data_IF_839129544878
#
_entry.id   IF_839129544878
#
_cell.length_a   1.000
_cell.length_b   1.000
_cell.length_c   1.000
_cell.angle_alpha   90.00
_cell.angle_beta   90.00
_cell.angle_gamma   90.00
#
_symmetry.space_group_name_H-M   'P 1'
#
loop_
_entity.id
_entity.type
_entity.pdbx_description
1 polymer ?
#
# COMPACT_ATOMS: atom_id res chain seq x y z
N UNK A 1 3.77 5.06 -13.71
CA UNK A 1 5.74 5.74 -14.12
C UNK A 1 5.13 7.44 -14.21
N UNK A 2 3.80 7.62 -14.62
CA UNK A 2 3.94 9.12 -14.46
C UNK A 2 4.94 10.10 -13.49
N UNK A 3 4.43 10.20 -12.67
CA UNK A 3 4.77 10.74 -10.89
C UNK A 3 6.20 10.50 -11.29
N UNK A 4 6.79 9.33 -10.87
CA UNK A 4 7.90 9.02 -11.01
C UNK A 4 8.91 9.56 -12.09
N UNK A 5 8.74 10.31 -13.28
CA UNK A 5 9.19 10.95 -14.87
C UNK A 5 8.77 12.46 -14.80
N UNK A 6 8.14 12.64 -13.74
CA UNK A 6 7.70 14.29 -13.77
C UNK A 6 8.62 14.66 -12.44
N UNK A 7 9.16 13.91 -11.39
CA UNK A 7 10.38 14.02 -10.43
C UNK A 7 11.39 14.34 -11.54
N UNK A 8 11.86 13.41 -12.13
CA UNK A 8 13.06 12.88 -13.08
C UNK A 8 13.21 14.31 -13.89
N UNK A 9 12.57 14.90 -14.52
CA UNK A 9 12.12 16.21 -15.68
C UNK A 9 12.32 17.48 -14.96
N UNK A 10 11.31 17.76 -13.81
CA UNK A 10 10.74 19.15 -13.47
C UNK A 10 11.89 19.49 -12.65
N UNK A 11 12.76 21.22 -13.05
CA UNK A 11 13.38 21.86 -12.47
C UNK A 11 13.32 22.42 -11.41
N UNK A 12 12.38 22.76 -10.91
CA UNK A 12 11.79 23.45 -9.60
C UNK A 12 10.52 23.22 -9.26
N UNK A 13 9.85 22.29 -8.76
CA UNK A 13 8.66 22.59 -7.94
C UNK A 13 8.17 21.73 -6.44
N UNK A 14 7.53 22.04 -6.11
CA UNK A 14 7.15 21.30 -4.64
C UNK A 14 7.35 19.81 -4.53
N UNK A 15 7.62 19.23 -3.41
CA UNK A 15 7.70 18.11 -3.36
C UNK A 15 6.43 17.31 -4.16
N UNK A 16 6.76 16.19 -5.02
CA UNK A 16 5.62 15.50 -5.63
C UNK A 16 5.33 14.69 -4.61
N UNK A 17 3.73 14.97 -4.91
CA UNK A 17 3.21 14.39 -3.15
C UNK A 17 1.79 13.42 -3.91
N UNK A 18 1.90 11.94 -3.69
CA UNK A 18 0.58 11.21 -4.07
C UNK A 18 -0.02 10.41 -2.67
N UNK A 19 -1.04 10.52 -2.98
CA UNK A 19 -1.60 9.58 -1.96
C UNK A 19 -2.40 8.30 -2.47
N UNK A 20 -2.48 7.25 -2.09
CA UNK A 20 -3.22 5.68 -2.21
C UNK A 20 -3.75 5.36 -1.65
N UNK A 21 -5.24 5.51 -1.85
CA UNK A 21 -6.41 5.34 -0.73
C UNK A 21 -7.03 4.63 -1.23
N UNK A 22 -7.50 3.51 0.14
CA UNK A 22 -8.80 2.22 -0.72
C UNK A 22 -8.84 1.01 0.96
N UNK A 23 -9.37 -0.13 0.28
CA UNK A 23 -10.19 -0.87 1.51
C UNK A 23 -8.82 -1.32 2.21
N UNK A 24 -8.75 -1.70 3.33
CA UNK A 24 -7.36 -2.99 3.52
C UNK A 24 -7.30 -3.73 2.99
N UNK A 25 -5.85 -4.06 2.61
CA UNK A 25 -5.89 -5.08 2.03
C UNK A 25 -5.66 -5.11 0.11
N UNK A 26 -5.93 -3.66 -0.12
CA UNK A 26 -6.03 -3.66 -1.52
C UNK A 26 -4.43 -3.25 -2.00
N UNK A 27 -3.57 -3.75 -1.80
CA UNK A 27 -2.33 -3.48 -1.99
C UNK A 27 -1.75 -2.36 -2.37
N UNK A 28 -2.46 -1.59 -1.69
CA UNK A 28 -1.65 0.15 -1.43
C UNK A 28 -0.24 0.33 -1.15
N UNK A 29 0.16 -0.95 -0.03
CA UNK A 29 1.54 -0.77 0.36
C UNK A 29 2.53 -1.33 -0.48
N UNK A 30 2.06 -2.38 -0.84
CA UNK A 30 2.63 -3.38 -2.12
C UNK A 30 3.24 -2.51 -3.67
N UNK A 31 2.19 -1.25 -4.09
CA UNK A 31 2.32 -0.97 -5.35
C UNK A 31 3.58 0.53 -4.83
N UNK A 32 3.40 0.81 -3.64
CA UNK A 32 4.12 2.04 -3.30
C UNK A 32 5.61 1.66 -2.92
N UNK A 33 5.76 -0.05 -2.88
CA UNK A 33 7.15 -0.63 -2.98
C UNK A 33 7.22 -0.50 -4.01
N UNK A 34 6.92 -1.57 -4.70
CA UNK A 34 6.97 -1.21 -5.97
C UNK A 34 7.33 -0.66 -7.09
N UNK A 35 6.52 0.99 -6.85
CA UNK A 35 7.07 2.37 -7.76
C UNK A 35 8.49 2.44 -7.10
N UNK A 36 8.85 2.42 -5.88
CA UNK A 36 10.08 2.79 -5.04
C UNK A 36 11.01 1.86 -5.75
N UNK A 37 11.05 0.21 -5.76
CA UNK A 37 12.03 -0.42 -6.34
C UNK A 37 12.20 -0.17 -8.01
N UNK A 38 10.97 0.16 -8.96
CA UNK A 38 11.05 -0.03 -10.12
C UNK A 38 11.72 1.67 -10.55
N UNK A 39 11.72 2.29 -9.32
CA UNK A 39 12.39 3.93 -10.16
C UNK A 39 13.62 4.33 -10.03
N UNK A 40 14.25 3.82 -9.73
CA UNK A 40 16.09 3.58 -10.25
C UNK A 40 16.09 4.94 -8.86
N UNK A 41 15.94 5.91 -8.22
CA UNK A 41 15.93 6.51 -7.47
C UNK A 41 17.03 5.99 -6.22
N UNK A 42 18.34 7.02 -6.22
CA UNK A 42 19.36 6.40 -4.89
C UNK A 42 18.58 6.47 -3.83
N UNK A 43 17.76 7.24 -3.25
CA UNK A 43 17.20 6.97 -2.28
C UNK A 43 15.91 6.52 -1.72
N UNK A 44 15.80 5.60 -1.44
CA UNK A 44 14.49 5.09 -0.92
C UNK A 44 13.95 4.48 0.24
N UNK A 45 13.02 5.12 1.32
CA UNK A 45 12.72 4.88 2.86
C UNK A 45 11.30 4.51 2.65
N UNK A 46 11.40 3.67 3.35
CA UNK A 46 9.80 3.43 4.21
C UNK A 46 9.46 3.59 5.66
N UNK A 47 8.54 4.16 5.72
CA UNK A 47 8.44 4.60 7.00
C UNK A 47 7.12 4.16 7.42
N UNK A 48 6.95 3.37 8.87
CA UNK A 48 6.12 2.47 9.20
C UNK A 48 5.83 2.32 10.32
N UNK A 49 4.85 2.30 10.78
CA UNK A 49 4.44 2.81 12.33
C UNK A 49 5.22 1.92 13.20
N UNK A 50 4.92 0.11 12.34
CA UNK A 50 5.68 -1.05 13.18
C UNK A 50 7.35 -0.26 12.85
N UNK A 51 7.79 -0.07 11.93
CA UNK A 51 9.44 0.10 12.55
C UNK A 51 9.75 1.36 13.83
N UNK A 52 8.50 1.55 14.27
CA UNK A 52 8.81 2.94 14.80
C UNK A 52 7.58 2.56 16.46
N UNK A 53 7.47 1.26 15.95
CA UNK A 53 6.73 0.75 17.73
C UNK A 53 7.62 1.07 19.20
N UNK A 54 6.89 1.49 19.99
CA UNK A 54 7.23 1.26 21.57
C UNK A 54 7.99 2.73 21.87
N UNK A 55 7.80 3.55 20.30
CA UNK A 55 8.60 5.05 21.20
C UNK A 55 7.77 5.74 21.64
N UNK A 56 8.27 6.62 21.78
CA UNK A 56 7.67 8.18 22.52
C UNK A 56 6.91 8.76 21.02
N UNK A 57 6.15 10.09 21.09
CA UNK A 57 5.62 10.90 19.70
C UNK A 57 6.96 11.41 19.64
N UNK A 58 7.44 11.63 20.91
CA UNK A 58 8.86 12.68 20.37
C UNK A 58 10.02 12.11 19.74
N UNK A 59 10.18 10.76 19.83
CA UNK A 59 11.22 10.14 19.12
C UNK A 59 10.79 9.93 17.65
N UNK A 60 9.46 9.12 17.66
CA UNK A 60 8.94 9.03 15.88
C UNK A 60 9.07 10.50 15.15
N UNK A 61 8.61 11.51 16.22
CA UNK A 61 8.60 12.80 15.15
C UNK A 61 10.41 13.17 14.61
N UNK A 62 11.04 12.61 15.79
CA UNK A 62 12.70 12.92 15.44
C UNK A 62 12.88 12.10 14.47
N UNK A 63 12.10 10.73 14.02
CA UNK A 63 12.83 9.67 13.08
C UNK A 63 12.43 10.23 11.65
N UNK A 64 10.64 10.96 11.36
CA UNK A 64 10.24 11.37 10.55
C UNK A 64 10.93 12.37 10.17
N UNK A 65 11.47 13.55 10.31
CA UNK A 65 12.48 14.47 10.62
C UNK A 65 13.98 14.15 10.11
N UNK A 66 14.50 12.66 10.56
CA UNK A 66 15.52 12.47 9.90
C UNK A 66 15.51 12.00 8.60
N UNK A 67 14.48 11.25 8.67
CA UNK A 67 14.18 10.35 7.05
C UNK A 67 14.25 11.47 6.01
N UNK A 68 13.10 12.31 6.04
CA UNK A 68 13.43 13.57 5.65
C UNK A 68 14.56 14.36 4.95
N UNK A 69 15.15 14.98 6.23
CA UNK A 69 16.63 15.06 6.10
C UNK A 69 17.75 14.58 5.35
N UNK A 70 17.52 13.22 5.64
CA UNK A 70 18.33 11.64 4.57
C UNK A 70 18.41 12.08 3.38
N UNK A 71 16.71 12.17 2.98
CA UNK A 71 15.91 12.09 1.98
C UNK A 71 16.78 13.42 1.15
N UNK A 72 16.82 14.56 1.53
CA UNK A 72 17.22 15.69 0.92
C UNK A 72 18.92 15.97 0.89
N UNK A 73 19.75 15.19 1.35
CA UNK A 73 20.57 14.84 0.81
C UNK A 73 20.93 13.97 -0.85
N UNK A 74 20.22 13.53 -1.02
CA UNK A 74 20.00 12.44 -2.32
C UNK A 74 19.58 13.80 -3.43
N UNK A 75 20.19 13.75 -4.52
CA UNK A 75 19.31 14.14 -5.82
C UNK A 75 18.91 13.65 -6.26
N UNK A 76 17.50 12.12 -6.09
CA UNK A 76 16.72 11.80 -6.29
C UNK A 76 16.03 11.23 -5.10
N UNK A 77 14.89 11.02 -4.32
CA UNK A 77 14.73 10.83 -3.15
C UNK A 77 13.26 10.05 -3.36
N UNK A 78 12.69 9.13 -2.98
CA UNK A 78 11.46 8.59 -2.47
C UNK A 78 11.16 8.04 -0.95
N UNK A 79 10.37 8.83 -0.44
CA UNK A 79 9.50 8.27 1.17
C UNK A 79 8.34 8.44 0.74
N UNK A 80 7.97 6.54 1.41
CA UNK A 80 6.89 6.22 1.36
C UNK A 80 6.72 6.43 2.76
N UNK A 81 5.23 7.22 3.03
CA UNK A 81 4.77 6.66 4.51
C UNK A 81 3.48 6.10 4.66
N UNK A 82 3.48 4.87 5.09
CA UNK A 82 3.04 3.50 5.13
C UNK A 82 1.94 3.99 6.03
N UNK A 83 0.67 3.16 5.90
CA UNK A 83 -0.42 3.26 6.73
C UNK A 83 -0.38 4.28 7.74
N UNK A 84 -0.52 5.57 6.96
CA UNK A 84 -0.60 7.06 7.59
C UNK A 84 -1.54 7.04 9.14
N UNK A 85 -2.88 6.31 9.05
CA UNK A 85 -3.46 6.40 10.11
C UNK A 85 -2.94 5.82 11.34
N UNK A 86 -2.47 4.57 11.36
CA UNK A 86 -1.38 4.10 12.05
C UNK A 86 0.14 5.18 12.50
N UNK A 87 0.61 5.49 11.50
CA UNK A 87 1.89 6.69 11.92
C UNK A 87 0.86 7.62 12.73
N UNK A 88 -0.32 7.90 12.40
CA UNK A 88 -0.78 9.11 13.61
C UNK A 88 -1.49 8.66 14.59
N UNK A 89 -1.59 7.57 15.18
CA UNK A 89 -2.09 6.56 16.14
C UNK A 89 -3.37 6.49 16.22
N UNK A 90 -4.14 6.91 14.89
CA UNK A 90 -5.45 6.98 14.88
C UNK A 90 -6.45 5.81 15.32
N UNK A 91 -7.09 6.15 16.59
CA UNK A 91 -8.25 5.43 16.57
C UNK A 91 -9.57 5.56 16.94
N UNK A 92 -10.37 5.06 16.06
CA UNK A 92 -11.89 5.44 15.90
C UNK A 92 -12.56 5.04 16.89
N UNK A 93 -12.85 4.85 18.04
CA UNK A 93 -13.30 4.54 19.53
C UNK A 93 -12.52 5.88 20.37
N UNK A 94 -13.69 6.90 19.99
CA UNK A 94 -12.95 7.55 21.11
C UNK A 94 -11.77 8.47 19.90
N UNK A 95 -12.58 9.41 18.86
CA UNK A 95 -11.48 9.79 17.86
C UNK A 95 -10.23 10.55 18.61
N UNK A 96 -9.25 9.84 18.42
CA UNK A 96 -7.66 10.58 18.62
C UNK A 96 -6.52 10.20 17.92
N UNK A 97 -5.77 10.85 17.73
CA UNK A 97 -4.19 10.70 16.84
C UNK A 97 -3.39 11.83 17.50
N UNK A 98 -2.13 11.34 17.21
CA UNK A 98 -1.08 12.09 17.72
C UNK A 98 -1.15 13.29 16.87
N UNK A 99 -1.33 14.75 17.07
CA UNK A 99 -1.55 15.74 16.64
C UNK A 99 0.13 16.32 16.53
N UNK A 100 1.01 15.83 17.27
CA UNK A 100 2.85 16.10 17.27
C UNK A 100 3.23 15.75 15.59
N UNK A 101 2.94 14.11 15.27
CA UNK A 101 2.95 13.62 14.31
C UNK A 101 2.14 13.97 13.22
N UNK A 102 1.27 14.53 13.24
CA UNK A 102 0.05 15.17 12.04
C UNK A 102 0.74 16.86 12.03
N UNK A 103 1.34 17.54 12.66
CA UNK A 103 1.77 18.57 12.27
C UNK A 103 3.63 18.52 11.90
N UNK A 104 4.08 17.31 11.93
CA UNK A 104 5.29 17.39 11.72
C UNK A 104 5.45 16.87 9.93
N UNK A 105 4.39 15.40 9.63
CA UNK A 105 3.98 15.42 8.43
C UNK A 105 3.10 16.40 7.93
N UNK A 106 2.70 17.45 8.10
CA UNK A 106 2.13 18.19 7.36
C UNK A 106 3.16 19.55 6.81
N UNK A 107 4.26 19.71 7.88
CA UNK A 107 5.69 20.57 7.20
C UNK A 107 6.06 19.84 6.26
N UNK A 108 6.63 18.65 6.11
CA UNK A 108 7.29 17.82 5.12
C UNK A 108 6.39 17.56 3.85
N UNK A 109 5.10 17.64 3.87
CA UNK A 109 4.39 17.21 2.74
C UNK A 109 4.38 18.93 1.81
N UNK A 110 4.74 20.05 2.70
CA UNK A 110 4.21 21.19 2.19
C UNK A 110 5.78 22.01 1.82
N UNK A 111 6.50 21.62 2.65
CA UNK A 111 7.91 22.16 2.10
C UNK A 111 8.81 21.87 1.21
N UNK A 112 9.08 22.83 0.35
CA UNK A 112 10.03 22.09 -0.71
C UNK A 112 11.88 21.88 -0.71
N UNK A 113 11.73 20.76 -1.39
CA UNK A 113 13.13 20.26 -1.12
C UNK A 113 14.45 21.34 -1.56
N UNK A 114 15.58 21.43 -0.74
CA UNK A 114 16.37 21.77 -1.38
C UNK A 114 16.92 22.14 -2.48
N UNK A 115 17.79 23.23 -3.05
CA UNK A 115 17.68 22.98 -4.54
C UNK A 115 18.71 22.13 -5.11
N UNK A 116 18.55 21.17 -6.09
CA UNK A 116 19.58 19.93 -6.40
C UNK A 116 18.72 18.76 -5.85
N UNK A 117 18.06 19.01 -4.83
CA UNK A 117 16.75 17.60 -4.83
C UNK A 117 15.68 17.58 -5.49
N UNK A 118 15.25 15.96 -5.28
CA UNK A 118 14.03 16.02 -6.22
C UNK A 118 13.22 14.77 -5.16
N UNK A 119 12.34 15.27 -4.64
CA UNK A 119 11.37 14.33 -3.68
C UNK A 119 10.08 13.46 -3.82
N UNK A 120 9.66 12.59 -4.24
CA UNK A 120 8.44 11.51 -4.03
C UNK A 120 7.97 11.43 -2.79
N UNK A 121 7.08 11.81 -2.46
CA UNK A 121 6.02 11.63 -0.94
C UNK A 121 4.99 10.33 -1.49
N UNK A 122 5.19 9.17 -1.53
CA UNK A 122 4.02 8.32 -1.54
C UNK A 122 2.98 7.74 -0.23
N UNK A 123 2.25 8.52 0.24
CA UNK A 123 1.44 8.39 1.11
C UNK A 123 0.29 7.21 1.05
N UNK A 124 0.28 5.72 2.08
CA UNK A 124 -0.86 5.07 1.79
C UNK A 124 -1.94 5.15 2.82
N UNK A 125 -3.20 4.68 2.95
CA UNK A 125 -4.20 4.93 3.99
C UNK A 125 -5.42 4.09 3.47
N UNK A 126 -5.95 3.19 4.49
CA UNK A 126 -8.00 3.16 4.52
C UNK A 126 -8.24 4.10 5.16
N UNK A 127 -7.86 4.91 5.64
CA UNK A 127 -8.71 5.51 6.76
C UNK A 127 -8.76 7.22 5.64
N UNK A 128 -9.02 7.53 4.56
CA UNK A 128 -8.92 8.67 3.68
C UNK A 128 -10.24 9.50 4.35
N UNK A 129 -11.41 9.25 4.88
CA UNK A 129 -12.54 10.05 5.78
C UNK A 129 -11.45 10.91 6.86
N UNK A 130 -10.78 10.17 7.19
CA UNK A 130 -10.15 10.42 8.88
C UNK A 130 -8.75 11.47 8.54
N UNK A 131 -8.21 11.37 7.12
CA UNK A 131 -7.39 12.22 6.64
C UNK A 131 -7.70 13.55 6.11
N UNK A 132 -9.00 13.29 5.56
CA UNK A 132 -9.58 14.87 5.08
C UNK A 132 -10.15 15.49 5.95
N UNK A 133 -10.59 15.06 7.02
CA UNK A 133 -11.21 15.93 8.34
C UNK A 133 -10.01 16.50 9.31
N UNK A 134 -8.74 15.48 9.10
CA UNK A 134 -7.39 16.40 10.08
C UNK A 134 -7.07 17.76 8.40
N UNK A 135 -7.24 17.30 7.57
CA UNK A 135 -6.53 18.26 6.57
C UNK A 135 -5.68 17.87 6.31
N UNK A 136 -4.90 16.61 5.92
CA UNK A 136 -3.67 16.07 5.93
C UNK A 136 -3.70 15.57 4.20
N UNK A 137 -5.43 15.18 3.91
CA UNK A 137 -5.58 14.59 2.41
C UNK A 137 -4.86 15.58 1.52
N UNK A 138 -5.00 17.62 1.78
CA UNK A 138 -4.75 18.33 1.47
C UNK A 138 -3.47 18.57 0.85
N UNK A 139 -2.53 18.41 1.74
CA UNK A 139 -1.45 18.26 1.37
C UNK A 139 -0.62 17.34 0.19
N UNK A 140 -1.52 16.22 -0.41
CA UNK A 140 -1.20 15.60 -1.16
C UNK A 140 -1.83 15.92 -2.48
N UNK A 141 -0.75 16.41 -3.56
CA UNK A 141 -1.28 17.00 -4.96
C UNK A 141 -1.99 16.15 -5.63
N UNK A 142 -2.00 14.37 -5.69
CA UNK A 142 -2.12 13.71 -6.35
C UNK A 142 -2.73 12.32 -5.46
N UNK A 143 -4.43 11.98 -5.91
CA UNK A 143 -4.31 10.74 -4.80
C UNK A 143 -4.59 9.59 -5.93
N UNK A 144 -4.76 8.59 -6.18
CA UNK A 144 -5.29 7.35 -6.80
C UNK A 144 -5.89 6.38 -6.07
N UNK A 145 -7.20 6.09 -6.00
CA UNK A 145 -7.92 4.88 -5.76
C UNK A 145 -7.32 3.63 -5.58
N UNK A 146 -7.04 2.64 -4.83
CA UNK A 146 -6.50 1.24 -4.77
C UNK A 146 -8.02 0.54 -4.60
N UNK A 147 -9.09 0.03 -5.69
CA UNK A 147 -10.21 -0.50 -5.43
C UNK A 147 -9.89 -2.00 -5.04
N UNK A 148 -11.43 -2.11 -4.75
CA UNK A 148 -11.36 -4.00 -4.70
C UNK A 148 -11.02 -4.70 -5.73
N UNK A 149 -11.23 -5.61 -5.81
CA UNK A 149 -11.27 -6.64 -7.26
C UNK A 149 -12.21 -7.25 -7.58
N UNK A 150 -12.62 -6.13 -8.62
CA UNK A 150 -13.95 -6.48 -8.93
C UNK A 150 -13.81 -8.23 -10.05
N UNK A 151 -14.76 -8.82 -9.93
CA UNK A 151 -15.13 -9.89 -11.35
C UNK A 151 -14.25 -10.32 -11.87
N UNK A 152 -14.27 -8.93 -13.11
CA UNK A 152 -13.16 -8.77 -14.22
C UNK A 152 -12.01 -9.01 -13.85
N UNK A 153 -11.15 -7.92 -12.64
CA UNK A 153 -10.22 -7.84 -12.17
C UNK A 153 -9.48 -9.10 -11.92
N UNK A 154 -10.17 -9.58 -10.85
CA UNK A 154 -10.00 -11.06 -10.05
C UNK A 154 -9.91 -12.33 -10.87
N UNK A 155 -10.18 -12.14 -12.15
CA UNK A 155 -10.42 -13.19 -13.48
C UNK A 155 -8.89 -12.72 -14.17
N UNK A 156 -8.38 -11.30 -14.14
CA UNK A 156 -7.21 -11.01 -14.89
C UNK A 156 -6.17 -11.47 -14.18
N UNK A 157 -5.90 -11.28 -12.42
CA UNK A 157 -5.47 -11.56 -11.57
C UNK A 157 -4.68 -13.42 -11.57
N UNK A 158 -6.13 -14.03 -11.35
CA UNK A 158 -6.50 -15.78 -11.84
C UNK A 158 -5.59 -16.25 -12.95
N UNK A 159 -5.92 -15.69 -13.65
CA UNK A 159 -5.22 -15.61 -15.35
C UNK A 159 -3.37 -15.63 -15.07
N UNK A 160 -3.06 -14.36 -14.43
CA UNK A 160 -1.78 -14.13 -14.57
C UNK A 160 -1.13 -15.07 -13.52
N UNK A 161 -1.47 -15.27 -12.09
CA UNK A 161 -0.83 -16.37 -11.39
C UNK A 161 -0.77 -17.91 -11.77
N UNK A 162 -1.80 -17.84 -12.73
CA UNK A 162 -2.22 -19.51 -13.52
C UNK A 162 -2.56 -20.61 -12.55
N UNK A 163 -2.94 -20.17 -11.36
CA UNK A 163 -3.65 -21.37 -10.41
C UNK A 163 -4.44 -22.32 -10.70
N UNK A 164 -5.52 -21.70 -11.26
CA UNK A 164 -6.77 -22.54 -11.84
C UNK A 164 -6.53 -23.19 -13.60
N UNK A 165 -7.53 -24.33 -13.36
CA UNK A 165 -8.08 -24.22 -15.44
C UNK A 165 -8.65 -22.85 -15.94
N UNK A 166 -8.82 -23.12 -17.14
CA UNK A 166 -9.06 -21.87 -17.87
C UNK A 166 -11.12 -21.97 -17.56
N UNK A 167 -11.59 -22.86 -17.02
CA UNK A 167 -13.54 -23.32 -17.14
C UNK A 167 -13.00 -23.03 -15.65
N UNK A 168 -12.16 -23.60 -15.00
CA UNK A 168 -12.35 -23.31 -13.32
C UNK A 168 -12.02 -21.68 -12.60
N UNK A 169 -11.34 -20.56 -13.31
CA UNK A 169 -11.07 -18.98 -13.61
C UNK A 169 -12.30 -18.23 -13.35
N UNK A 170 -13.44 -18.54 -14.70
CA UNK A 170 -14.67 -17.56 -14.53
C UNK A 170 -15.57 -18.39 -13.31
N UNK A 171 -15.23 -18.98 -12.94
CA UNK A 171 -16.53 -19.43 -11.65
C UNK A 171 -15.70 -18.95 -10.58
N UNK A 172 -14.76 -18.88 -9.77
CA UNK A 172 -13.66 -18.66 -8.78
C UNK A 172 -13.52 -17.08 -9.16
N UNK A 173 -14.04 -16.51 -10.09
CA UNK A 173 -14.13 -15.06 -9.81
C UNK A 173 -15.30 -14.51 -9.75
N UNK A 174 -16.36 -15.02 -10.08
CA UNK A 174 -17.73 -14.80 -9.67
C UNK A 174 -17.93 -15.14 -8.29
N UNK A 175 -17.25 -16.45 -7.89
CA UNK A 175 -17.32 -16.56 -6.76
C UNK A 175 -16.99 -14.87 -5.22
N UNK A 176 -15.84 -14.89 -5.51
CA UNK A 176 -15.07 -13.81 -4.98
C UNK A 176 -16.13 -12.46 -4.41
N UNK A 177 -16.73 -12.18 -5.12
CA UNK A 177 -17.57 -10.79 -4.86
C UNK A 177 -17.00 -9.56 -3.92
N UNK A 178 -15.93 -9.13 -5.29
CA UNK A 178 -15.48 -8.13 -4.53
C UNK A 178 -14.60 -7.71 -3.80
N UNK A 179 -13.81 -8.51 -3.69
CA UNK A 179 -12.88 -8.49 -2.53
C UNK A 179 -11.32 -7.46 -2.58
N UNK A 180 -10.45 -7.20 -1.68
CA UNK A 180 -9.13 -7.30 -1.41
C UNK A 180 -7.92 -8.14 -2.14
N UNK A 181 -6.84 -7.56 -2.62
CA UNK A 181 -6.41 -8.70 -3.59
C UNK A 181 -5.41 -9.37 -2.45
N UNK A 182 -5.04 -8.58 -1.01
CA UNK A 182 -4.38 -9.86 -0.10
C UNK A 182 -5.58 -10.74 0.11
N UNK A 183 -6.49 -10.61 0.42
CA UNK A 183 -7.63 -11.75 0.68
C UNK A 183 -7.62 -12.70 -0.44
N UNK A 184 -7.32 -12.49 -1.74
CA UNK A 184 -7.10 -13.35 -2.94
C UNK A 184 -6.36 -14.20 -2.88
N UNK A 185 -5.06 -13.58 -2.25
CA UNK A 185 -3.67 -14.23 -1.88
C UNK A 185 -4.16 -15.33 -1.10
N UNK A 186 -4.48 -14.74 -0.13
CA UNK A 186 -4.64 -15.98 1.20
C UNK A 186 -5.86 -17.07 0.68
N UNK A 187 -6.65 -16.98 0.34
CA UNK A 187 -7.65 -17.52 0.05
C UNK A 187 -6.85 -19.03 -0.98
N UNK A 188 -6.27 -18.50 -2.12
CA UNK A 188 -5.68 -19.71 -2.61
C UNK A 188 -4.02 -19.69 -2.00
N UNK A 189 -3.84 -19.40 -1.20
CA UNK A 189 -2.94 -19.61 -0.33
C UNK A 189 -3.49 -21.08 0.96
N UNK A 190 -4.72 -21.00 1.24
CA UNK A 190 -5.82 -22.10 2.14
C UNK A 190 -5.81 -23.27 1.23
N UNK A 191 -6.12 -22.58 0.21
CA UNK A 191 -6.90 -23.89 -0.90
C UNK A 191 -5.56 -24.70 -1.37
N UNK A 192 -4.70 -24.03 -2.02
CA UNK A 192 -3.42 -24.79 -1.89
C UNK A 192 -2.53 -25.71 -0.63
N UNK A 193 -2.70 -25.13 0.62
CA UNK A 193 -2.62 -26.13 1.67
C UNK A 193 -3.57 -27.44 1.81
N UNK A 194 -5.08 -27.15 1.75
CA UNK A 194 -6.08 -28.54 1.74
C UNK A 194 -5.44 -29.17 0.76
N UNK A 195 -4.62 -28.73 -0.38
CA UNK A 195 -4.22 -29.78 -1.55
C UNK A 195 -2.98 -30.67 -0.77
N UNK A 196 -2.24 -29.82 0.52
CA UNK A 196 -1.05 -30.99 0.86
C UNK A 196 0.01 -29.96 0.02
N UNK A 197 -0.17 -29.04 -0.37
CA UNK A 197 1.05 -28.32 -1.36
C UNK A 197 1.55 -27.17 -0.46
N UNK A 198 2.72 -27.09 -0.89
CA UNK A 198 3.74 -25.71 -0.06
C UNK A 198 3.27 -24.37 -0.64
N UNK A 199 3.59 -23.56 0.04
CA UNK A 199 3.52 -22.44 -0.63
C UNK A 199 4.27 -21.74 -1.53
N UNK A 200 5.72 -22.45 -2.01
CA UNK A 200 6.51 -22.57 -3.08
C UNK A 200 5.66 -22.60 -4.40
N UNK A 201 5.17 -23.66 -4.61
CA UNK A 201 4.22 -24.49 -5.77
C UNK A 201 3.24 -23.35 -6.15
N UNK A 202 2.47 -22.71 -5.69
CA UNK A 202 1.76 -21.98 -5.86
C UNK A 202 2.85 -20.69 -6.94
N UNK A 203 3.70 -20.06 -6.62
CA UNK A 203 4.27 -19.59 -7.48
C UNK A 203 5.55 -19.98 -8.53
N UNK A 204 5.90 -21.47 -8.44
CA UNK A 204 5.93 -21.74 -9.41
C UNK A 204 5.37 -22.17 -10.87
N UNK A 205 3.73 -21.89 -10.79
CA UNK A 205 2.75 -22.01 -11.34
C UNK A 205 2.32 -23.06 -12.60
N UNK A 206 2.73 -24.39 -11.81
CA UNK A 206 3.19 -25.64 -12.34
C UNK A 206 1.61 -26.41 -12.28
N UNK A 207 1.55 -26.33 -11.60
CA UNK A 207 -0.20 -26.95 -10.30
C UNK A 207 -1.28 -25.88 -10.28
N UNK A 208 -2.20 -26.50 -10.69
CA UNK A 208 -3.71 -26.56 -10.83
C UNK A 208 -4.01 -27.02 -9.42
N UNK A 209 -5.17 -25.61 -8.97
CA UNK A 209 -5.50 -25.69 -7.24
C UNK A 209 -6.75 -26.51 -7.73
N UNK A 210 -7.53 -27.38 -6.95
CA UNK A 210 -8.96 -27.42 -6.96
C UNK A 210 -9.70 -26.50 -6.82
N UNK A 211 -10.69 -26.10 -7.25
CA UNK A 211 -11.64 -25.05 -7.22
C UNK A 211 -12.85 -25.36 -6.22
N UNK A 212 -12.91 -26.48 -6.06
CA UNK A 212 -13.92 -26.88 -4.93
C UNK A 212 -13.62 -26.78 -3.56
N UNK A 213 -11.96 -26.74 -3.26
CA UNK A 213 -11.40 -26.31 -2.14
C UNK A 213 -11.19 -24.76 -1.84
N UNK A 214 -10.91 -24.03 -2.96
CA UNK A 214 -10.76 -22.91 -2.63
C UNK A 214 -12.83 -22.08 -2.61
N UNK A 215 -13.61 -22.64 -2.79
CA UNK A 215 -14.94 -22.38 -2.80
C UNK A 215 -14.97 -22.67 -1.12
N UNK A 216 -14.55 -24.11 -0.75
CA UNK A 216 -14.86 -24.17 0.67
C UNK A 216 -14.03 -23.38 1.63
N UNK A 217 -12.63 -22.80 1.06
CA UNK A 217 -12.37 -21.85 1.77
C UNK A 217 -12.69 -20.40 2.04
N UNK A 218 -13.17 -20.27 0.80
CA UNK A 218 -14.03 -18.90 0.56
C UNK A 218 -15.08 -18.98 1.43
N UNK A 219 -16.18 -19.87 2.00
CA UNK A 219 -17.52 -19.83 2.55
C UNK A 219 -16.81 -19.70 3.99
N UNK A 220 -15.83 -20.53 4.31
CA UNK A 220 -15.18 -20.40 5.56
C UNK A 220 -14.94 -18.99 6.13
N UNK A 221 -13.95 -17.94 5.43
CA UNK A 221 -13.63 -16.99 5.67
C UNK A 221 -14.91 -16.30 5.55
N UNK A 222 -15.97 -16.25 5.11
CA UNK A 222 -17.11 -15.39 4.92
C UNK A 222 -18.21 -15.67 6.03
N UNK A 223 -18.27 -16.52 6.83
CA UNK A 223 -18.42 -17.09 7.50
C UNK A 223 -18.46 -16.55 9.09
N UNK A 224 -16.98 -16.01 9.36
CA UNK A 224 -16.33 -15.84 9.80
C UNK A 224 -16.54 -13.91 10.07
N UNK A 225 -17.18 -13.45 9.84
CA UNK A 225 -17.35 -11.60 9.55
C UNK A 225 -18.81 -11.35 9.84
#
# INVERSE_FOLDING_TARGET
>A
MFLVEQVKVSERSPPVTCLLHGPSGSGKTALAATIGIDSDFPYIKIVSAEAMNGLQESKKCAHITKVFEDAYKSPQSIVILDDIERLLEYTEIGPRFSNEILQTLLNFLKQSPPEGSKLLVIGTTSEVTFLKAVGLRKAFSVTYSSPLLRTEDANKVLKQLNVFSEDDIEEASKALNDIPIKQLYFLIEMAARRDGRSKETIYTRKEKLSITHFLDCLEEVTEDI
#
